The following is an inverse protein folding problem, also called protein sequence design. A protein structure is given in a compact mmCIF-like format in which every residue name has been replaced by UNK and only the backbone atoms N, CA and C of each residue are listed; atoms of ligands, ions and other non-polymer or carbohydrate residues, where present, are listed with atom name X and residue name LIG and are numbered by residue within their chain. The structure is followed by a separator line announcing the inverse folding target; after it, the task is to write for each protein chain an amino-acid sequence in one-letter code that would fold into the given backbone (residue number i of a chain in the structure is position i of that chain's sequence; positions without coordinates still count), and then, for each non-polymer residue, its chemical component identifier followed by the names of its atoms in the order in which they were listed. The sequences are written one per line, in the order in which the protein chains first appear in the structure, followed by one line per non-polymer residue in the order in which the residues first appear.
data_IF_902835052698
#
_entry.id   IF_902835052698
#
_cell.length_a   1.000
_cell.length_b   1.000
_cell.length_c   1.000
_cell.angle_alpha   90.00
_cell.angle_beta   90.00
_cell.angle_gamma   90.00
#
_symmetry.space_group_name_H-M   'P 1'
#
loop_
_entity.id
_entity.type
_entity.pdbx_description
1 polymer ?
#
# COMPACT_ATOMS: atom_id res chain seq x y z
N UNK A 1 17.05 -12.51 24.18
CA UNK A 1 15.96 -11.22 24.26
C UNK A 1 14.59 -11.60 23.34
N UNK A 2 13.91 -12.52 23.52
CA UNK A 2 12.94 -13.23 22.87
C UNK A 2 12.28 -12.28 21.77
N UNK A 3 11.75 -12.24 20.52
CA UNK A 3 11.66 -11.28 19.76
C UNK A 3 9.73 -10.98 20.02
N UNK A 4 9.11 -12.19 20.79
CA UNK A 4 7.66 -12.21 21.27
C UNK A 4 7.94 -12.75 22.80
N UNK A 5 6.82 -12.28 23.69
CA UNK A 5 6.15 -12.74 24.67
C UNK A 5 5.86 -13.75 24.77
N UNK A 6 6.41 -15.21 25.02
CA UNK A 6 6.26 -16.36 25.06
C UNK A 6 4.36 -17.00 25.56
N UNK A 7 4.03 -16.15 26.09
CA UNK A 7 2.85 -16.37 26.16
C UNK A 7 1.80 -15.81 24.75
N UNK A 8 1.88 -15.13 24.18
CA UNK A 8 1.69 -15.07 22.92
C UNK A 8 1.71 -15.96 21.97
N UNK A 9 3.08 -16.72 22.22
CA UNK A 9 3.43 -18.10 21.11
C UNK A 9 2.86 -18.63 21.49
N UNK A 10 2.56 -18.89 23.04
CA UNK A 10 1.28 -20.46 23.15
C UNK A 10 -0.17 -20.14 23.04
N UNK A 11 -0.21 -18.86 22.48
CA UNK A 11 -1.59 -18.50 22.34
C UNK A 11 -1.58 -18.77 21.16
N UNK A 12 -1.44 -18.32 19.92
CA UNK A 12 -1.09 -19.02 18.68
C UNK A 12 -0.60 -20.50 18.11
N UNK A 13 -0.30 -20.88 19.11
CA UNK A 13 0.18 -21.81 18.69
C UNK A 13 -1.35 -23.06 19.31
N UNK A 14 -1.63 -23.11 20.14
CA UNK A 14 -3.09 -23.40 20.53
C UNK A 14 -4.03 -23.47 19.44
N UNK A 15 -4.04 -22.40 18.61
CA UNK A 15 -5.08 -21.37 17.91
C UNK A 15 -4.82 -22.41 16.51
N UNK A 16 -3.65 -22.87 16.13
CA UNK A 16 -3.33 -23.36 15.30
C UNK A 16 -3.14 -25.06 14.90
N UNK A 17 -3.36 -25.59 16.46
CA UNK A 17 -3.47 -26.87 16.65
C UNK A 17 -4.88 -27.27 16.62
N UNK A 18 -5.84 -26.08 16.35
CA UNK A 18 -7.62 -26.55 16.63
C UNK A 18 -7.95 -26.21 14.65
N UNK A 19 -7.48 -25.66 14.21
CA UNK A 19 -7.21 -25.84 12.43
C UNK A 19 -7.19 -27.13 12.14
N UNK A 20 -7.74 -27.50 10.77
CA UNK A 20 -7.38 -28.95 10.26
C UNK A 20 -6.65 -28.48 8.97
N UNK A 21 -6.00 -27.19 8.52
CA UNK A 21 -5.21 -26.80 7.36
C UNK A 21 -4.37 -26.01 7.69
N UNK A 22 -3.37 -26.36 7.07
CA UNK A 22 -1.81 -25.78 7.04
C UNK A 22 -1.96 -24.05 6.24
N UNK A 23 -1.64 -23.47 7.13
CA UNK A 23 -1.56 -21.55 7.06
C UNK A 23 -1.44 -21.11 5.80
N UNK A 24 -0.99 -22.41 4.92
CA UNK A 24 -1.09 -21.57 2.64
C UNK A 24 -2.44 -21.79 2.77
N UNK A 25 -3.09 -22.86 3.29
CA UNK A 25 -4.70 -22.91 3.01
C UNK A 25 -5.54 -22.40 3.38
N UNK A 26 -5.62 -22.11 4.69
CA UNK A 26 -6.37 -21.07 4.94
C UNK A 26 -6.11 -19.49 4.44
N UNK A 27 -5.33 -19.40 4.33
CA UNK A 27 -4.67 -18.12 3.46
C UNK A 27 -5.08 -17.71 1.93
N UNK A 28 -5.37 -19.31 1.50
CA UNK A 28 -5.47 -18.83 0.08
C UNK A 28 -7.30 -19.01 0.14
N UNK A 29 -7.87 -19.45 0.59
CA UNK A 29 -8.94 -19.47 1.05
C UNK A 29 -9.61 -18.28 1.05
N UNK A 30 -8.87 -18.00 2.34
CA UNK A 30 -9.63 -16.44 2.33
C UNK A 30 -9.34 -14.85 1.61
N UNK A 31 -8.20 -15.38 1.04
CA UNK A 31 -7.72 -14.92 0.00
C UNK A 31 -8.67 -14.24 -0.98
N UNK A 32 -9.17 -15.74 -1.40
CA UNK A 32 -10.02 -15.97 -2.26
C UNK A 32 -11.33 -15.31 -2.23
N UNK A 33 -11.49 -15.61 -1.23
CA UNK A 33 -12.92 -15.35 -0.48
C UNK A 33 -12.72 -13.63 -0.61
N UNK A 34 -11.61 -12.99 -0.06
CA UNK A 34 -12.34 -11.49 0.49
C UNK A 34 -11.79 -10.73 -1.26
N UNK A 35 -11.77 -11.41 -2.27
CA UNK A 35 -11.02 -11.26 -3.68
C UNK A 35 -13.15 -10.92 -4.52
N UNK A 36 -13.51 -12.36 -3.94
CA UNK A 36 -14.51 -12.52 -4.74
C UNK A 36 -15.58 -11.25 -3.94
N UNK A 37 -15.82 -10.99 -2.63
CA UNK A 37 -16.20 -10.08 -2.04
C UNK A 37 -15.77 -8.90 -2.42
N UNK A 38 -14.68 -7.85 -3.12
CA UNK A 38 -14.25 -7.00 -3.09
C UNK A 38 -14.97 -6.88 -5.11
N UNK A 39 -14.47 -7.76 -5.41
CA UNK A 39 -15.54 -7.81 -6.62
C UNK A 39 -16.71 -7.97 -7.47
N UNK A 40 -17.31 -8.16 -6.12
CA UNK A 40 -18.84 -8.31 -5.90
C UNK A 40 -19.20 -6.94 -5.75
N UNK A 41 -18.57 -6.11 -4.54
CA UNK A 41 -18.65 -5.08 -3.83
C UNK A 41 -18.21 -3.50 -5.07
N UNK A 42 -17.44 -4.17 -5.48
CA UNK A 42 -17.12 -2.59 -6.89
C UNK A 42 -17.94 -3.13 -8.60
N UNK A 43 -18.87 -4.48 -8.67
CA UNK A 43 -19.64 -4.44 -9.71
C UNK A 43 -21.47 -4.57 -9.08
N UNK A 44 -21.65 -4.24 -7.72
CA UNK A 44 -22.92 -4.06 -7.60
C UNK A 44 -22.98 -2.48 -7.44
N UNK A 45 -24.30 -1.57 -7.76
CA UNK A 45 -24.12 -0.28 -7.17
C UNK A 45 -24.58 0.33 -5.42
N UNK A 46 -23.87 1.19 -5.30
CA UNK A 46 -23.29 1.31 -3.69
C UNK A 46 -23.52 1.24 -2.87
N UNK A 47 -25.68 1.27 -2.53
CA UNK A 47 -25.56 1.33 -1.49
C UNK A 47 -25.79 -1.02 -1.36
N UNK A 48 -25.89 -1.38 -2.25
CA UNK A 48 -26.02 -3.24 -2.10
C UNK A 48 -24.49 -3.54 -2.50
N UNK A 49 -23.43 -3.10 -2.77
CA UNK A 49 -22.46 -2.92 -2.81
C UNK A 49 -21.69 -3.31 -1.39
N UNK A 50 -21.78 -2.07 -0.91
CA UNK A 50 -21.38 -1.96 0.44
C UNK A 50 -22.14 -3.24 1.87
N UNK A 51 -23.29 -3.25 1.53
CA UNK A 51 -23.79 -4.19 2.04
C UNK A 51 -23.58 -5.30 2.06
N UNK A 52 -23.09 -6.15 0.43
CA UNK A 52 -22.75 -7.09 0.67
C UNK A 52 -21.20 -7.51 0.73
N UNK A 53 -19.98 -6.70 1.20
CA UNK A 53 -18.85 -6.54 1.37
C UNK A 53 -19.00 -6.57 3.22
N UNK A 54 -19.80 -6.09 3.63
CA UNK A 54 -20.27 -6.02 5.09
C UNK A 54 -20.52 -7.23 5.90
N UNK A 55 -21.64 -7.40 5.02
CA UNK A 55 -22.25 -9.05 5.09
C UNK A 55 -21.41 -9.98 5.06
N UNK A 56 -20.64 -10.20 4.11
CA UNK A 56 -19.96 -11.14 3.53
C UNK A 56 -18.41 -10.92 4.39
N UNK A 57 -17.87 -9.94 4.62
CA UNK A 57 -16.60 -10.36 5.40
C UNK A 57 -17.13 -10.01 6.76
N UNK A 58 -17.98 -10.15 7.67
CA UNK A 58 -18.41 -10.03 8.95
C UNK A 58 -19.07 -11.70 8.82
N UNK A 59 -19.75 -12.11 8.30
CA UNK A 59 -20.48 -13.33 8.29
C UNK A 59 -19.72 -14.21 7.96
N UNK A 60 -18.94 -14.31 6.84
CA UNK A 60 -17.92 -15.42 6.52
C UNK A 60 -16.65 -15.44 7.46
N UNK A 61 -16.03 -14.26 7.62
CA UNK A 61 -15.15 -14.20 8.89
C UNK A 61 -15.41 -15.18 10.18
N UNK A 62 -16.45 -14.41 10.38
CA UNK A 62 -16.96 -15.22 11.53
C UNK A 62 -17.36 -16.97 11.55
N UNK A 63 -18.13 -17.18 10.63
CA UNK A 63 -18.47 -18.27 10.66
C UNK A 63 -17.13 -19.43 10.11
N UNK A 64 -15.84 -18.77 9.29
CA UNK A 64 -15.03 -19.69 9.34
C UNK A 64 -14.14 -19.84 10.76
N UNK A 65 -14.02 -19.02 11.48
CA UNK A 65 -13.59 -19.15 12.64
C UNK A 65 -14.55 -20.20 13.61
N UNK A 66 -15.60 -19.72 13.68
CA UNK A 66 -16.37 -20.61 14.53
C UNK A 66 -16.74 -22.38 14.21
N UNK A 67 -16.07 -22.36 13.18
CA UNK A 67 -15.97 -23.76 12.50
C UNK A 67 -15.62 -24.44 12.33
N UNK A 68 -14.16 -23.66 13.20
CA UNK A 68 -12.92 -24.06 13.05
C UNK A 68 -12.04 -24.28 11.51
N UNK A 69 -12.30 -24.00 10.46
CA UNK A 69 -11.75 -23.72 9.16
C UNK A 69 -10.80 -22.83 8.96
N UNK A 70 -10.74 -21.67 9.63
CA UNK A 70 -9.44 -20.77 10.01
C UNK A 70 -9.14 -20.10 11.31
N UNK A 71 -7.79 -20.09 11.35
CA UNK A 71 -7.51 -19.28 12.35
C UNK A 71 -7.93 -17.86 13.18
N UNK A 72 -8.40 -17.33 14.08
CA UNK A 72 -8.62 -16.28 14.36
C UNK A 72 -7.39 -14.86 13.95
N UNK A 73 -5.94 -15.85 14.55
CA UNK A 73 -4.91 -14.91 13.83
C UNK A 73 -4.74 -14.72 12.12
N UNK A 74 -5.12 -15.82 11.26
CA UNK A 74 -5.27 -15.23 9.98
C UNK A 74 -5.69 -14.62 9.31
N UNK A 75 -7.40 -14.76 10.15
CA UNK A 75 -8.07 -14.03 9.56
C UNK A 75 -7.72 -12.01 9.99
N UNK A 76 -6.91 -11.87 11.32
CA UNK A 76 -6.59 -10.75 11.57
C UNK A 76 -5.43 -10.11 10.15
N UNK A 77 -4.83 -11.06 9.51
CA UNK A 77 -3.67 -11.10 8.55
C UNK A 77 -4.06 -10.42 7.65
N UNK A 78 -5.11 -11.63 6.69
CA UNK A 78 -5.62 -11.22 6.19
C UNK A 78 -6.47 -9.83 5.83
N UNK A 79 -7.36 -9.46 6.68
CA UNK A 79 -7.92 -8.41 7.38
C UNK A 79 -7.22 -6.97 6.49
N UNK A 80 -5.97 -7.19 7.18
CA UNK A 80 -4.95 -5.94 7.82
C UNK A 80 -4.41 -5.80 5.90
N UNK A 81 -4.33 -7.23 5.34
CA UNK A 81 -3.62 -6.87 4.47
C UNK A 81 -4.86 -6.75 3.25
N UNK A 82 -6.01 -7.08 3.16
CA UNK A 82 -6.69 -7.02 2.46
C UNK A 82 -7.42 -5.31 2.39
N UNK A 83 -7.24 -4.59 3.94
CA UNK A 83 -7.58 -3.59 4.29
C UNK A 83 -6.44 -2.12 3.33
N UNK A 84 -5.37 -2.66 3.62
CA UNK A 84 -3.89 -1.78 2.97
C UNK A 84 -4.05 -2.02 1.29
N UNK A 85 -5.06 -2.83 1.02
CA UNK A 85 -4.52 -2.68 -0.65
C UNK A 85 -5.80 -1.77 -1.05
N UNK A 86 -6.32 -1.31 -0.54
CA UNK A 86 -7.26 0.55 -0.62
C UNK A 86 -6.07 1.75 -0.62
N UNK A 87 -5.48 1.23 0.35
CA UNK A 87 -3.88 2.52 0.58
C UNK A 87 -3.36 2.68 -0.85
N UNK A 88 -3.62 2.02 -1.89
CA UNK A 88 -3.00 2.00 -3.43
C UNK A 88 -3.68 2.17 -4.10
N UNK A 89 -3.44 3.78 -4.53
CA UNK A 89 -4.25 4.57 -5.67
C UNK A 89 -4.72 4.43 -6.91
N UNK A 90 -3.89 3.64 -7.55
CA UNK A 90 -4.73 2.87 -8.43
C UNK A 90 -4.96 1.15 -8.88
N UNK A 91 -5.92 1.24 -8.67
CA UNK A 91 -6.83 -0.36 -9.08
C UNK A 91 -6.47 -1.00 -10.40
N UNK A 92 -5.34 -1.02 -10.80
CA UNK A 92 -4.28 -1.75 -11.75
C UNK A 92 -3.00 -2.38 -11.13
N UNK A 93 -2.61 -1.40 -10.35
CA UNK A 93 -1.15 -1.47 -9.36
C UNK A 93 -1.92 -2.51 -8.26
N UNK A 94 -2.85 -2.74 -7.94
CA UNK A 94 -3.84 -3.00 -6.86
C UNK A 94 -3.59 -4.77 -6.99
N UNK A 95 -4.88 -4.70 -7.95
CA UNK A 95 -4.82 -6.08 -9.02
C UNK A 95 -3.37 -6.69 -8.96
N UNK A 96 -2.43 -5.70 -9.61
CA UNK A 96 -1.17 -6.60 -10.15
C UNK A 96 -0.35 -6.70 -8.71
N UNK A 97 -0.48 -5.99 -7.42
CA UNK A 97 0.36 -6.60 -6.05
C UNK A 97 -0.24 -7.77 -5.71
N UNK A 98 -1.60 -7.90 -5.90
CA UNK A 98 -2.84 -8.99 -5.37
C UNK A 98 -2.33 -10.46 -5.90
N UNK A 99 -1.85 -10.18 -7.37
CA UNK A 99 -1.47 -11.35 -8.47
C UNK A 99 -0.01 -12.11 -7.54
N UNK A 100 0.88 -11.19 -7.74
CA UNK A 100 2.40 -10.64 -7.34
C UNK A 100 1.87 -11.85 -5.92
N UNK A 101 0.90 -11.19 -4.95
CA UNK A 101 0.66 -12.25 -3.04
C UNK A 101 0.69 -13.83 -3.76
N UNK A 102 -0.53 -13.95 -4.23
CA UNK A 102 -0.37 -15.34 -4.93
C UNK A 102 0.50 -15.73 -5.17
N UNK A 103 2.13 -15.59 -6.13
CA UNK A 103 3.06 -16.20 -6.39
C UNK A 103 3.78 -16.33 -5.22
N UNK A 104 3.86 -14.88 -4.34
CA UNK A 104 5.02 -15.12 -3.25
C UNK A 104 4.39 -15.79 -2.15
N UNK A 105 3.32 -16.32 -2.14
CA UNK A 105 2.65 -17.11 -1.24
C UNK A 105 2.77 -18.61 -1.58
N UNK A 106 2.85 -19.04 -3.03
CA UNK A 106 3.45 -20.39 -3.35
C UNK A 106 4.89 -20.73 -3.13
N UNK A 107 5.00 -19.58 -3.35
CA UNK A 107 6.77 -19.85 -3.42
C UNK A 107 6.72 -20.24 -1.80
N UNK A 108 6.05 -19.31 -0.83
CA UNK A 108 6.30 -19.45 1.26
C UNK A 108 6.32 -20.83 1.44
N UNK A 109 4.91 -21.49 0.83
CA UNK A 109 4.59 -22.90 0.68
C UNK A 109 5.66 -23.87 0.33
N UNK A 110 6.59 -23.60 -0.32
CA UNK A 110 7.15 -24.14 -1.27
C UNK A 110 8.49 -24.21 -0.41
N UNK A 111 9.38 -23.31 -0.47
CA UNK A 111 10.32 -23.07 0.32
C UNK A 111 10.48 -22.52 1.49
N UNK A 112 9.09 -22.43 2.64
CA UNK A 112 9.07 -21.28 3.58
C UNK A 112 9.61 -20.24 2.82
N UNK A 113 10.55 -19.31 4.18
CA UNK A 113 10.81 -17.52 3.92
C UNK A 113 12.12 -17.73 3.07
N UNK A 114 12.74 -18.67 2.40
CA UNK A 114 13.91 -18.43 1.86
C UNK A 114 12.63 -18.69 0.28
N UNK A 115 11.97 -19.12 -0.10
CA UNK A 115 11.40 -18.57 -1.21
C UNK A 115 10.57 -17.41 -1.17
N UNK A 116 10.04 -16.55 -0.37
CA UNK A 116 9.73 -15.64 -0.41
C UNK A 116 10.68 -14.32 -0.51
N UNK A 117 11.86 -14.68 -0.17
CA UNK A 117 13.22 -13.67 -0.16
C UNK A 117 13.47 -13.86 -2.07
N UNK A 118 13.56 -14.94 -2.26
CA UNK A 118 14.21 -15.01 -3.78
C UNK A 118 13.33 -14.31 -4.78
N UNK A 119 11.28 -14.75 -4.11
CA UNK A 119 10.32 -13.94 -4.95
C UNK A 119 10.44 -12.73 -4.77
N UNK A 120 10.69 -11.78 -4.14
CA UNK A 120 10.99 -10.43 -3.62
C UNK A 120 12.06 -9.67 -4.67
N UNK A 121 13.36 -10.67 -4.95
CA UNK A 121 14.75 -10.41 -5.07
C UNK A 121 14.40 -10.18 -6.80
N UNK A 122 13.30 -11.44 -7.54
CA UNK A 122 13.16 -11.61 -8.65
C UNK A 122 12.18 -10.53 -9.45
N UNK A 123 11.45 -10.34 -8.37
CA UNK A 123 10.66 -8.96 -8.22
C UNK A 123 11.40 -7.50 -8.45
N UNK A 124 12.28 -7.22 -7.69
CA UNK A 124 12.92 -6.22 -7.29
C UNK A 124 13.94 -5.98 -8.58
N UNK A 125 14.53 -7.06 -9.07
CA UNK A 125 15.13 -7.40 -10.80
C UNK A 125 14.28 -7.03 -11.66
N UNK A 126 13.04 -7.16 -11.69
CA UNK A 126 12.46 -6.92 -13.01
C UNK A 126 12.11 -6.03 -12.54
N UNK A 127 11.95 -4.93 -11.53
CA UNK A 127 11.15 -3.47 -11.65
C UNK A 127 12.79 -3.12 -11.53
N UNK A 128 13.49 -2.69 -11.27
CA UNK A 128 15.38 -2.56 -11.86
C UNK A 128 14.91 -2.36 -13.44
N UNK A 129 14.31 -3.46 -13.97
CA UNK A 129 14.64 -3.34 -15.59
C UNK A 129 13.50 -2.94 -16.29
N UNK A 130 12.75 -2.63 -15.60
CA UNK A 130 11.47 -1.75 -16.64
C UNK A 130 12.15 -0.42 -16.66
N UNK A 131 11.38 -0.02 -17.94
CA UNK A 131 11.28 1.90 -18.30
C UNK A 131 10.04 2.40 -19.07
N UNK A 132 9.85 3.44 -18.46
CA UNK A 132 8.69 4.49 -18.64
C UNK A 132 9.11 5.04 -19.39
N UNK A 133 8.43 5.54 -21.05
CA UNK A 133 9.00 6.44 -21.51
C UNK A 133 10.53 7.31 -21.28
N UNK A 134 11.04 5.84 -21.54
CA UNK A 134 12.92 5.82 -21.25
C UNK A 134 13.42 6.25 -19.59
N UNK A 135 12.64 6.32 -18.82
CA UNK A 135 12.97 7.17 -17.68
C UNK A 135 12.86 5.00 -16.41
N UNK A 136 13.96 5.01 -15.94
CA UNK A 136 13.65 3.87 -15.05
C UNK A 136 12.44 3.64 -14.55
N UNK A 137 12.26 3.21 -14.12
CA UNK A 137 11.08 2.78 -13.03
C UNK A 137 10.48 2.88 -11.79
N UNK A 138 12.19 2.28 -11.64
CA UNK A 138 12.66 2.88 -10.12
C UNK A 138 13.24 4.05 -9.63
N UNK A 139 13.36 4.90 -10.55
CA UNK A 139 13.84 6.04 -10.11
C UNK A 139 12.96 7.00 -9.27
N UNK A 140 13.52 7.47 -8.20
CA UNK A 140 14.85 7.75 -8.23
C UNK A 140 15.67 7.07 -7.40
N UNK A 141 15.40 5.59 -7.06
CA UNK A 141 15.91 5.09 -6.10
C UNK A 141 16.81 4.30 -7.06
N UNK A 142 16.49 3.60 -8.11
CA UNK A 142 17.34 2.87 -8.79
C UNK A 142 17.35 3.37 -10.12
N UNK A 143 18.00 4.63 -11.11
CA UNK A 143 19.16 5.24 -10.28
C UNK A 143 19.09 6.08 -8.93
N UNK A 144 19.91 5.76 -8.18
CA UNK A 144 20.00 7.01 -7.00
C UNK A 144 20.36 8.33 -7.52
N UNK A 145 19.11 9.11 -7.18
CA UNK A 145 19.05 10.49 -7.57
C UNK A 145 18.66 11.61 -6.50
N UNK A 146 19.34 11.78 -5.66
CA UNK A 146 19.61 12.33 -4.48
C UNK A 146 18.18 13.85 -4.82
N UNK A 147 18.44 14.21 -5.48
CA UNK A 147 17.70 15.68 -6.03
C UNK A 147 16.25 15.36 -6.35
N UNK A 148 15.92 14.61 -6.46
CA UNK A 148 14.69 14.13 -6.56
C UNK A 148 13.91 12.98 -5.55
N UNK A 149 14.98 12.73 -4.19
CA UNK A 149 13.84 11.95 -3.39
C UNK A 149 13.17 12.24 -2.22
N UNK A 150 13.14 13.95 -3.06
CA UNK A 150 12.19 14.84 -1.85
C UNK A 150 10.17 14.72 -2.21
N UNK A 151 10.25 14.03 -3.12
CA UNK A 151 9.02 13.49 -3.68
C UNK A 151 8.48 11.68 -3.23
N UNK A 152 9.53 11.36 -3.24
CA UNK A 152 9.77 9.29 -3.19
C UNK A 152 9.46 9.48 -1.61
N UNK A 153 9.63 9.76 -0.98
CA UNK A 153 10.06 9.34 0.27
C UNK A 153 8.91 10.07 1.70
N UNK A 154 8.88 11.52 1.29
CA UNK A 154 8.23 12.74 1.74
C UNK A 154 7.45 13.63 0.74
N UNK A 155 6.18 13.57 0.81
CA UNK A 155 5.47 14.20 -0.31
C UNK A 155 6.24 15.97 0.50
N UNK A 156 7.38 16.73 -0.41
CA UNK A 156 7.55 18.23 -0.54
C UNK A 156 6.57 19.01 -1.22
N UNK A 157 6.40 20.33 -0.22
CA UNK A 157 5.44 21.29 -1.40
C UNK A 157 6.14 21.43 -2.41
N UNK A 158 4.95 21.29 -3.45
CA UNK A 158 5.77 22.03 -5.20
C UNK A 158 6.62 23.31 -5.38
N UNK A 159 6.67 24.04 -4.01
CA UNK A 159 7.30 25.14 -4.56
C UNK A 159 8.75 25.20 -4.21
N UNK A 160 8.28 23.76 -3.57
CA UNK A 160 10.08 24.16 -3.03
C UNK A 160 10.73 22.95 -4.56
N UNK A 161 10.63 22.57 -5.07
CA UNK A 161 11.18 21.92 -5.83
C UNK A 161 11.83 23.19 -7.50
N UNK A 162 12.84 23.07 -6.87
CA UNK A 162 13.12 24.53 -8.16
C UNK A 162 13.99 23.65 -9.27
N UNK A 163 14.26 22.36 -8.99
CA UNK A 163 14.92 21.59 -10.66
C UNK A 163 14.12 20.41 -10.77
N UNK A 164 14.35 20.47 -12.22
CA UNK A 164 13.63 18.93 -12.68
C UNK A 164 14.22 17.97 -13.01
N UNK A 165 13.81 16.71 -12.75
CA UNK A 165 14.13 15.26 -12.44
C UNK A 165 15.35 15.48 -13.38
N UNK A 166 16.64 14.72 -13.04
CA UNK A 166 17.81 14.12 -14.00
C UNK A 166 17.67 13.83 -15.01
N UNK A 167 16.82 12.86 -15.19
CA UNK A 167 16.38 11.91 -16.47
C UNK A 167 15.49 12.75 -17.17
N UNK A 168 14.89 14.11 -17.34
CA UNK A 168 14.27 13.93 -18.22
C UNK A 168 14.51 15.08 -18.95
N UNK A 169 15.65 16.18 -18.38
CA UNK A 169 16.19 17.35 -19.09
C UNK A 169 17.42 17.74 -18.29
N UNK A 170 18.24 17.62 -19.12
CA UNK A 170 19.89 18.02 -18.54
C UNK A 170 20.52 19.14 -18.73
N UNK A 171 19.09 19.79 -19.94
CA UNK A 171 19.81 21.23 -20.48
C UNK A 171 19.72 22.24 -20.02
N UNK A 172 17.76 22.40 -19.18
CA UNK A 172 17.08 23.17 -18.86
C UNK A 172 16.91 22.41 -17.43
N UNK A 173 17.76 22.77 -16.47
CA UNK A 173 17.88 22.14 -15.08
C UNK A 173 16.99 23.41 -14.16
N UNK A 174 16.40 24.63 -14.59
CA UNK A 174 15.38 25.58 -13.70
C UNK A 174 14.02 24.88 -13.73
N UNK A 175 13.11 24.53 -13.05
CA UNK A 175 12.05 24.14 -12.90
C UNK A 175 10.89 25.17 -12.98
N UNK A 176 11.51 25.98 -12.28
CA UNK A 176 10.51 26.90 -11.20
C UNK A 176 11.53 28.38 -10.93
N UNK A 177 10.82 29.40 -11.23
CA UNK A 177 11.54 31.07 -10.93
C UNK A 177 11.42 31.33 -9.64
N UNK A 178 12.08 31.90 -9.15
CA UNK A 178 12.75 32.51 -7.63
C UNK A 178 11.13 32.98 -7.44
N UNK A 179 11.12 33.09 -5.96
CA UNK A 179 9.67 33.53 -5.25
C UNK A 179 7.99 32.49 -5.23
N UNK A 180 8.05 31.68 -5.68
CA UNK A 180 6.84 30.74 -5.35
C UNK A 180 6.19 30.13 -4.84
N UNK A 181 6.86 30.98 -3.21
CA UNK A 181 6.04 30.62 -1.99
C UNK A 181 4.62 31.55 -1.97
N UNK A 182 3.58 30.89 -1.71
CA UNK A 182 2.48 31.96 -1.67
C UNK A 182 2.56 32.87 -0.48
N UNK A 183 2.50 34.12 -0.72
CA UNK A 183 2.35 34.61 0.20
C UNK A 183 1.09 34.96 0.82
N UNK A 184 1.07 35.53 1.79
CA UNK A 184 -0.12 35.73 2.77
C UNK A 184 -1.27 37.43 1.77
N UNK A 185 -2.28 37.13 1.37
CA UNK A 185 -3.07 38.45 0.68
C UNK A 185 -2.02 39.76 1.84
N UNK A 186 -2.20 41.24 0.58
CA UNK A 186 -1.42 41.91 1.58
C UNK A 186 -2.75 42.45 2.02
N UNK A 187 -2.39 42.86 3.42
CA UNK A 187 -3.17 43.72 4.38
C UNK A 187 -3.56 45.02 3.90
N UNK A 188 -4.89 45.35 3.51
CA UNK A 188 -5.58 46.66 3.00
C UNK A 188 -5.05 47.87 4.05
N UNK A 189 -3.96 47.84 4.25
CA UNK A 189 -3.35 49.23 4.83
C UNK A 189 -3.84 50.53 4.53
N UNK A 190 -5.18 51.22 4.10
CA UNK A 190 -5.89 51.79 3.44
C UNK A 190 -6.57 52.31 4.27
N UNK A 191 -7.24 51.38 4.99
CA UNK A 191 -8.34 51.89 5.90
C UNK A 191 -7.70 52.66 7.44
N UNK A 192 -6.72 52.40 7.32
CA UNK A 192 -6.40 52.94 8.81
C UNK A 192 -5.78 54.62 8.53
N UNK A 193 -5.68 55.14 7.81
CA UNK A 193 -5.10 56.61 7.51
C UNK A 193 -6.51 57.31 7.41
N UNK A 194 -7.51 56.92 6.78
CA UNK A 194 -8.85 57.73 7.02
C UNK A 194 -9.08 57.88 8.89
N UNK A 195 -8.97 57.27 9.69
CA UNK A 195 -9.28 57.23 11.12
C UNK A 195 -8.34 58.38 11.96
N UNK A 196 -7.67 58.71 11.37
CA UNK A 196 -6.84 59.84 12.07
C UNK A 196 -6.95 60.94 11.56
N UNK A 197 -8.08 61.19 10.58
CA UNK A 197 -8.39 62.69 10.57
C UNK A 197 -10.15 62.78 10.92
N UNK A 198 -10.34 62.45 11.28
CA UNK A 198 -11.89 62.81 12.28
C UNK A 198 -12.10 63.38 13.36
#
# INVERSE_FOLDING_TARGET
QEMIPTTLVIAIAAQRESVPFPGFVEALVMEVIFEILREAGVRLPRAVGQAVSIVGALVIGQAAVEAGFVSSAMVIVVSITAIASFATPSFAIAISARLIRFALMFLAAMFGFYGIIIGILVMTIHLCSLRSFGVPYMSPLAPFIPSNMGDTLFRVPTWAFKERPRLINQKNIIRQGNHQRSQPPASNRQEKNEGEQS
#
